data_IF_476431165312
#
_entry.id   IF_476431165312
#
_cell.length_a   1.000
_cell.length_b   1.000
_cell.length_c   1.000
_cell.angle_alpha   90.00
_cell.angle_beta   90.00
_cell.angle_gamma   90.00
#
_symmetry.space_group_name_H-M   'P 1'
#
loop_
_entity.id
_entity.type
_entity.pdbx_description
1 polymer ?
#
# COMPACT_ATOMS: atom_id res chain seq x y z
N UNK A 1 19.23 -17.79 -17.08
CA UNK A 1 19.44 -18.12 -15.82
C UNK A 1 18.32 -17.35 -15.46
N UNK A 2 17.23 -17.26 -15.11
CA UNK A 2 15.98 -16.21 -14.79
C UNK A 2 16.51 -16.03 -13.19
N UNK A 3 16.73 -15.21 -12.31
CA UNK A 3 16.90 -15.52 -11.06
C UNK A 3 16.25 -15.34 -10.65
N UNK A 4 15.47 -16.01 -9.67
CA UNK A 4 14.10 -16.28 -8.72
C UNK A 4 14.08 -14.99 -7.99
N UNK A 5 14.11 -14.04 -8.36
CA UNK A 5 13.73 -12.79 -7.60
C UNK A 5 12.46 -13.28 -6.40
N UNK A 6 12.72 -12.45 -5.72
CA UNK A 6 11.37 -12.25 -4.49
C UNK A 6 10.65 -11.80 -5.45
N UNK A 7 8.76 -12.95 -4.87
CA UNK A 7 7.94 -12.51 -5.99
C UNK A 7 6.95 -10.90 -5.15
N UNK A 8 6.57 -9.76 -6.09
CA UNK A 8 5.87 -8.84 -5.91
C UNK A 8 4.27 -8.88 -5.99
N UNK A 9 3.30 -8.55 -5.34
CA UNK A 9 2.15 -8.71 -5.44
C UNK A 9 1.38 -7.51 -5.47
N UNK A 10 0.19 -7.09 -6.09
CA UNK A 10 -1.13 -6.34 -5.53
C UNK A 10 -2.48 -6.49 -5.65
N UNK A 11 -3.45 -5.62 -5.35
CA UNK A 11 -4.23 -5.56 -5.52
C UNK A 11 -5.04 -4.64 -6.68
N UNK A 12 -5.96 -5.26 -7.14
CA UNK A 12 -6.98 -4.48 -8.69
C UNK A 12 -8.28 -4.30 -8.22
N UNK A 13 -8.72 -3.47 -7.63
CA UNK A 13 -10.79 -3.71 -7.55
C UNK A 13 -10.95 -2.61 -8.88
N UNK A 14 -11.94 -3.32 -9.71
CA UNK A 14 -12.09 -2.97 -11.04
C UNK A 14 -11.48 -3.55 -12.59
N UNK A 15 -12.20 -3.44 -13.58
CA UNK A 15 -12.11 -4.03 -14.48
C UNK A 15 -10.77 -3.90 -15.65
N UNK A 16 -9.98 -2.59 -15.60
CA UNK A 16 -8.97 -2.37 -16.38
C UNK A 16 -8.51 -1.31 -15.45
N UNK A 17 -7.01 -1.64 -15.68
CA UNK A 17 -5.80 -1.13 -15.75
C UNK A 17 -5.52 0.33 -16.26
N UNK A 18 -5.52 1.06 -15.81
CA UNK A 18 -4.83 2.62 -16.14
C UNK A 18 -3.28 2.64 -16.90
N UNK A 19 -2.92 3.02 -17.43
CA UNK A 19 -1.73 2.74 -18.47
C UNK A 19 -0.46 3.27 -17.15
N UNK A 20 -0.65 3.99 -16.79
CA UNK A 20 0.39 4.14 -15.35
C UNK A 20 0.56 2.80 -14.72
N UNK A 21 -0.55 1.93 -14.12
CA UNK A 21 -0.46 0.77 -13.56
C UNK A 21 0.01 -0.11 -14.46
N UNK A 22 -0.22 -0.30 -15.51
CA UNK A 22 0.08 -1.23 -16.67
C UNK A 22 1.82 -0.77 -16.11
N UNK A 23 2.18 0.49 -16.84
CA UNK A 23 3.23 0.47 -16.58
C UNK A 23 4.39 0.14 -15.21
N UNK A 24 4.05 0.12 -14.14
CA UNK A 24 4.27 0.13 -13.05
C UNK A 24 4.88 -1.11 -13.43
N UNK A 25 2.93 -2.17 -13.43
CA UNK A 25 3.72 -3.84 -12.51
C UNK A 25 4.85 -4.29 -13.90
N UNK A 26 4.58 -3.25 -15.48
CA UNK A 26 5.48 -3.78 -15.98
C UNK A 26 6.98 -3.94 -15.74
N UNK A 27 6.89 -2.56 -14.79
CA UNK A 27 8.60 -2.63 -14.81
C UNK A 27 9.63 -3.31 -13.86
N UNK A 28 8.32 -3.91 -12.94
CA UNK A 28 9.07 -5.13 -12.13
C UNK A 28 8.96 -6.71 -12.92
N UNK A 29 8.29 -6.46 -13.38
CA UNK A 29 8.77 -7.85 -14.35
C UNK A 29 9.95 -7.70 -15.47
N UNK A 30 10.39 -6.29 -16.03
CA UNK A 30 11.64 -5.87 -16.41
C UNK A 30 12.74 -6.26 -15.87
N UNK A 31 12.57 -5.96 -14.34
CA UNK A 31 13.29 -6.35 -13.51
C UNK A 31 13.82 -7.77 -12.45
N UNK A 32 12.86 -8.23 -13.61
CA UNK A 32 12.68 -10.28 -13.24
C UNK A 32 11.94 -10.46 -12.34
N UNK A 33 11.42 -9.39 -11.52
CA UNK A 33 10.25 -9.96 -9.99
C UNK A 33 8.98 -10.51 -10.95
N UNK A 34 8.90 -12.07 -10.22
CA UNK A 34 7.22 -12.56 -10.93
C UNK A 34 6.33 -11.47 -10.04
N UNK A 35 5.30 -11.27 -10.63
CA UNK A 35 4.37 -10.29 -10.52
C UNK A 35 3.06 -11.16 -10.05
N UNK A 36 2.24 -10.72 -9.54
CA UNK A 36 1.04 -11.40 -8.88
C UNK A 36 -0.26 -9.93 -8.96
N UNK A 37 -0.90 -9.97 -9.65
CA UNK A 37 -2.15 -9.08 -9.44
C UNK A 37 -3.20 -9.99 -8.80
N UNK A 38 -3.76 -9.53 -8.07
CA UNK A 38 -5.06 -9.96 -7.09
C UNK A 38 -6.14 -9.43 -7.98
N UNK A 39 -7.17 -9.65 -8.35
CA UNK A 39 -8.30 -8.85 -8.73
C UNK A 39 -9.69 -9.20 -8.23
N UNK A 40 -10.68 -8.46 -7.98
CA UNK A 40 -11.86 -8.50 -7.63
C UNK A 40 -12.81 -9.34 -9.12
N UNK A 41 -12.54 -9.12 -10.14
CA UNK A 41 -12.78 -9.40 -11.48
C UNK A 41 -12.04 -9.86 -12.47
N UNK A 42 -12.64 -9.65 -14.15
CA UNK A 42 -12.10 -9.73 -14.93
C UNK A 42 -10.70 -9.05 -15.08
N UNK A 43 -9.57 -8.78 -15.57
CA UNK A 43 -8.87 -7.82 -15.88
C UNK A 43 -8.30 -8.06 -17.17
N UNK A 44 -8.58 -7.89 -18.72
CA UNK A 44 -8.70 -7.85 -20.02
C UNK A 44 -7.33 -7.05 -20.32
N UNK A 45 -6.47 -6.48 -19.38
CA UNK A 45 -5.05 -5.21 -20.07
C UNK A 45 -4.40 -5.36 -19.20
N UNK A 46 -4.17 -6.25 -18.59
CA UNK A 46 -2.64 -6.37 -17.43
C UNK A 46 -1.65 -7.06 -18.41
N UNK A 47 -0.36 -6.46 -18.18
CA UNK A 47 0.52 -6.59 -19.01
C UNK A 47 0.82 -8.35 -18.96
N UNK A 48 1.63 -8.60 -20.22
CA UNK A 48 1.67 -10.19 -20.60
C UNK A 48 3.07 -10.14 -19.50
N UNK A 49 2.70 -11.63 -19.04
CA UNK A 49 3.86 -12.04 -17.82
C UNK A 49 3.12 -11.88 -16.43
N UNK A 50 2.07 -11.02 -16.19
CA UNK A 50 1.09 -10.83 -14.93
C UNK A 50 0.67 -12.00 -14.32
N UNK A 51 0.68 -12.46 -13.82
CA UNK A 51 -0.54 -13.81 -12.72
C UNK A 51 -1.78 -13.06 -12.57
N UNK A 52 -2.88 -13.46 -12.81
CA UNK A 52 -3.68 -12.60 -12.90
C UNK A 52 -4.74 -13.80 -11.53
N UNK A 53 -4.66 -13.77 -10.35
CA UNK A 53 -5.50 -14.22 -9.47
C UNK A 53 -7.00 -13.56 -8.78
N UNK A 54 -7.61 -14.73 -8.15
CA UNK A 54 -8.45 -14.13 -7.60
C UNK A 54 -8.39 -13.61 -5.97
N UNK A 55 -8.96 -11.89 -5.61
CA UNK A 55 -8.41 -11.79 -4.86
C UNK A 55 -9.21 -12.64 -3.34
N UNK A 56 -10.45 -13.29 -3.45
CA UNK A 56 -10.56 -14.48 -2.48
C UNK A 56 -9.82 -15.35 -2.29
N UNK A 57 -8.53 -16.04 -2.96
CA UNK A 57 -7.09 -16.84 -2.64
C UNK A 57 -7.05 -15.79 -1.11
N UNK A 58 -6.49 -14.88 -1.40
CA UNK A 58 -6.60 -14.06 0.31
C UNK A 58 -7.17 -13.71 1.20
N UNK A 59 -8.58 -13.25 0.61
CA UNK A 59 -9.96 -13.31 1.69
C UNK A 59 -11.13 -12.31 0.91
N UNK A 60 -12.07 -12.82 1.21
CA UNK A 60 -12.98 -12.34 0.60
C UNK A 60 -13.30 -10.80 0.81
N UNK A 61 -13.81 -10.07 -0.18
CA UNK A 61 -14.23 -8.25 -0.03
C UNK A 61 -15.09 -8.21 -0.15
N UNK A 62 -15.36 -7.48 1.32
CA UNK A 62 -16.50 -6.53 1.40
C UNK A 62 -16.79 -5.36 0.30
N UNK A 63 -17.63 -5.85 -1.00
CA UNK A 63 -17.47 -4.95 -2.12
C UNK A 63 -18.26 -3.26 -1.32
N UNK A 64 -19.76 -3.64 -0.91
CA UNK A 64 -20.12 -2.73 0.30
C UNK A 64 -19.40 -2.07 0.98
N UNK A 65 -18.37 -2.17 2.38
CA UNK A 65 -17.22 -1.67 2.13
C UNK A 65 -16.12 -0.69 1.43
N UNK A 66 -16.15 -1.27 0.08
CA UNK A 66 -15.68 -0.40 -0.99
C UNK A 66 -16.24 0.86 -1.06
N UNK A 67 -17.81 1.12 -1.50
CA UNK A 67 -18.69 1.74 -1.86
C UNK A 67 -19.15 2.98 -0.79
N UNK A 68 -18.90 2.22 0.47
CA UNK A 68 -18.86 3.12 1.41
C UNK A 68 -17.97 3.97 1.82
N UNK A 69 -16.33 3.00 1.40
CA UNK A 69 -15.14 3.91 1.70
C UNK A 69 -14.31 4.04 0.67
N UNK A 70 -13.69 3.41 0.24
CA UNK A 70 -12.91 3.44 -1.25
C UNK A 70 -11.94 1.99 -1.09
N UNK A 71 -11.56 1.58 -2.54
CA UNK A 71 -10.65 0.32 -3.17
C UNK A 71 -9.31 0.26 -2.03
N UNK A 72 -8.69 1.78 -1.31
CA UNK A 72 -7.38 1.90 -0.47
C UNK A 72 -7.75 1.36 0.81
N UNK A 73 -8.97 1.30 1.21
CA UNK A 73 -9.22 0.99 2.63
C UNK A 73 -9.54 -0.27 2.34
N UNK A 74 -9.67 -0.87 1.38
CA UNK A 74 -9.60 -2.36 1.61
C UNK A 74 -8.34 -2.98 1.51
N UNK A 75 -8.00 -2.18 0.37
CA UNK A 75 -6.01 -2.85 0.15
C UNK A 75 -5.03 -2.72 1.35
N UNK A 76 -5.28 -1.63 2.25
CA UNK A 76 -4.88 -1.78 3.40
C UNK A 76 -4.96 -3.11 4.66
N UNK A 77 -5.87 -3.83 4.33
CA UNK A 77 -6.02 -4.73 4.83
C UNK A 77 -5.69 -6.17 4.06
N UNK A 78 -5.80 -6.12 3.13
CA UNK A 78 -5.86 -7.06 2.44
C UNK A 78 -4.12 -6.94 1.69
N UNK A 79 -3.31 -6.38 2.27
CA UNK A 79 -1.94 -6.12 1.36
C UNK A 79 -1.30 -7.16 2.55
N UNK A 80 -1.81 -7.03 3.87
CA UNK A 80 -0.79 -7.62 5.20
C UNK A 80 -1.55 -9.55 4.75
N UNK A 81 -3.14 -9.42 5.01
CA UNK A 81 -3.30 -10.71 4.52
C UNK A 81 -2.64 -11.47 3.60
N UNK A 82 -1.98 -10.88 2.64
CA UNK A 82 -1.72 -11.17 1.40
C UNK A 82 0.00 -11.47 1.66
N UNK A 83 0.62 -10.85 2.53
CA UNK A 83 2.10 -11.25 2.70
C UNK A 83 2.41 -11.70 4.00
N UNK A 84 1.10 -12.30 5.06
CA UNK A 84 1.37 -13.62 5.76
C UNK A 84 0.98 -14.78 5.02
N UNK A 85 0.38 -14.87 4.22
CA UNK A 85 -0.08 -16.34 3.27
C UNK A 85 1.14 -16.19 2.42
N UNK A 86 1.81 -15.18 1.96
CA UNK A 86 2.49 -15.35 0.33
C UNK A 86 3.87 -15.24 0.41
N UNK A 87 4.37 -14.79 1.64
CA UNK A 87 5.77 -14.11 1.93
C UNK A 87 5.81 -12.95 0.43
N UNK A 88 5.13 -12.25 -0.37
CA UNK A 88 5.43 -11.39 -1.66
C UNK A 88 5.46 -10.55 -0.62
N UNK A 89 6.31 -9.27 -1.39
CA UNK A 89 6.06 -7.67 -1.47
C UNK A 89 5.05 -7.28 -1.66
N UNK A 90 4.65 -6.51 -1.09
CA UNK A 90 3.40 -5.46 -1.41
C UNK A 90 3.60 -4.49 -2.66
N UNK A 91 3.15 -4.37 -3.31
CA UNK A 91 3.18 -3.13 -4.23
C UNK A 91 2.04 -2.74 -4.60
N UNK A 92 1.64 -1.11 -3.91
CA UNK A 92 0.26 -0.61 -4.72
C UNK A 92 0.75 -0.11 -6.84
N UNK A 93 -0.31 -0.33 -7.31
CA UNK A 93 -0.06 -0.35 -8.68
C UNK A 93 0.31 0.83 -9.08
N UNK A 94 1.16 1.66 -8.52
CA UNK A 94 1.16 2.83 -9.14
C UNK A 94 3.02 3.03 -8.41
N UNK A 95 3.26 2.02 -8.10
CA UNK A 95 4.88 2.18 -7.27
C UNK A 95 5.70 1.01 -8.52
N UNK A 96 6.30 2.04 -9.24
CA UNK A 96 7.56 1.70 -10.52
C UNK A 96 8.22 1.36 -9.61
N UNK A 97 8.95 0.23 -10.37
CA UNK A 97 10.61 -0.29 -9.94
C UNK A 97 11.35 0.21 -10.70
N UNK A 98 12.30 0.77 -10.35
CA UNK A 98 13.35 1.29 -10.82
C UNK A 98 14.36 0.74 -10.55
N UNK A 99 14.71 -0.15 -9.97
CA UNK A 99 15.53 -1.01 -9.76
C UNK A 99 15.17 -1.99 -9.29
N UNK A 100 15.89 -3.49 -8.76
CA UNK A 100 15.38 -4.97 -8.28
C UNK A 100 15.28 -4.45 -6.98
N UNK A 101 14.45 -4.79 -6.37
CA UNK A 101 14.55 -5.13 -4.66
C UNK A 101 15.53 -6.19 -4.39
N UNK A 102 16.36 -5.95 -3.71
CA UNK A 102 17.33 -7.02 -3.00
C UNK A 102 16.30 -8.54 -2.30
N UNK A 103 17.02 -9.19 -2.33
CA UNK A 103 15.93 -10.69 -2.04
C UNK A 103 16.45 -10.84 -0.43
N UNK A 104 17.28 -10.31 -0.09
CA UNK A 104 17.68 -10.35 1.15
C UNK A 104 17.11 -9.24 2.23
N UNK A 105 16.32 -8.21 1.61
CA UNK A 105 15.41 -7.37 2.54
C UNK A 105 13.75 -7.88 3.09
N UNK A 106 14.36 -8.18 4.36
CA UNK A 106 13.45 -9.09 4.96
C UNK A 106 12.45 -7.85 5.52
N UNK A 107 12.06 -6.79 6.00
CA UNK A 107 12.07 -4.96 6.01
C UNK A 107 12.16 -4.60 4.84
N UNK A 108 10.74 -4.17 4.34
CA UNK A 108 10.82 -3.14 3.40
C UNK A 108 9.73 -1.74 3.21
N UNK A 109 10.25 -0.84 3.87
CA UNK A 109 9.39 0.04 4.36
C UNK A 109 9.91 1.30 4.23
N UNK A 110 9.62 2.45 4.31
CA UNK A 110 9.94 3.47 4.38
C UNK A 110 9.08 4.62 4.79
N UNK A 111 9.78 5.84 5.53
CA UNK A 111 8.60 6.81 6.12
C UNK A 111 7.97 7.81 5.02
N UNK A 112 7.28 9.16 5.26
CA UNK A 112 6.37 9.40 4.02
C UNK A 112 6.87 11.17 4.26
N UNK A 113 8.42 11.32 4.51
CA UNK A 113 9.01 12.72 4.05
C UNK A 113 8.73 13.48 5.14
N UNK A 114 7.68 13.84 5.42
CA UNK A 114 7.42 15.10 6.44
C UNK A 114 7.20 14.99 8.01
N UNK A 115 6.81 14.04 8.22
CA UNK A 115 5.80 13.59 9.69
C UNK A 115 6.64 12.54 10.31
N UNK A 116 7.57 11.65 9.83
CA UNK A 116 7.60 10.49 10.56
C UNK A 116 6.69 9.26 10.23
N UNK A 117 5.83 9.63 9.49
CA UNK A 117 4.50 8.32 9.01
C UNK A 117 4.91 7.15 8.32
N UNK A 118 5.21 6.02 7.93
CA UNK A 118 5.48 5.33 7.41
C UNK A 118 4.23 5.03 5.80
N UNK A 119 4.86 5.12 5.15
CA UNK A 119 4.00 4.89 3.62
C UNK A 119 3.56 3.44 3.36
N UNK A 120 2.54 3.00 3.08
CA UNK A 120 1.94 1.62 2.62
C UNK A 120 2.21 1.10 1.41
N UNK A 121 2.76 2.06 -0.09
CA UNK A 121 2.50 1.75 -1.34
C UNK A 121 3.40 0.85 -1.68
N UNK A 122 4.72 0.77 -0.63
CA UNK A 122 5.53 -0.46 -0.98
C UNK A 122 5.81 -1.43 0.38
N UNK A 123 5.43 -2.34 0.63
CA UNK A 123 5.55 -3.06 2.30
C UNK A 123 6.46 -4.42 1.74
N UNK A 124 7.13 -4.93 2.37
CA UNK A 124 7.76 -6.13 3.14
C UNK A 124 7.61 -6.27 4.78
N UNK A 125 6.87 -7.07 4.85
CA UNK A 125 7.74 -7.75 6.33
C UNK A 125 7.48 -9.31 6.08
N UNK A 126 8.68 -9.95 7.65
CA UNK A 126 8.69 -11.29 7.53
C UNK A 126 7.14 -11.90 8.16
N UNK A 127 6.67 -13.17 7.00
CA UNK A 127 5.23 -13.73 7.33
C UNK A 127 4.58 -13.18 9.00
N UNK A 128 6.08 -14.00 10.03
CA UNK A 128 5.59 -13.87 11.26
C UNK A 128 6.52 -12.99 11.90
N UNK A 129 5.82 -11.98 12.20
CA UNK A 129 6.45 -10.93 13.18
C UNK A 129 5.98 -10.29 13.87
N UNK A 130 5.55 -9.70 15.17
CA UNK A 130 5.07 -9.21 16.34
C UNK A 130 4.12 -8.07 16.00
N UNK A 131 4.92 -7.04 14.67
CA UNK A 131 4.01 -6.28 14.26
C UNK A 131 3.25 -6.71 13.14
N UNK A 132 3.44 -7.34 12.53
CA UNK A 132 2.51 -8.60 11.48
C UNK A 132 0.99 -8.82 12.09
N UNK A 133 1.17 -9.27 13.27
CA UNK A 133 0.08 -9.85 14.23
C UNK A 133 -0.47 -9.11 14.50
N UNK A 134 0.13 -7.79 15.09
CA UNK A 134 -0.87 -6.41 15.79
C UNK A 134 -1.31 -5.80 14.55
N UNK A 135 -1.09 -5.84 13.68
CA UNK A 135 -1.68 -5.41 11.90
C UNK A 135 -2.96 -6.23 11.83
N UNK A 136 -2.74 -7.43 11.94
CA UNK A 136 -3.74 -8.56 11.57
C UNK A 136 -4.71 -8.48 12.94
N UNK A 137 -4.51 -8.64 13.80
CA UNK A 137 -5.23 -8.21 15.21
C UNK A 137 -6.27 -6.92 15.03
N UNK A 138 -5.56 -5.87 14.53
CA UNK A 138 -6.19 -4.78 14.62
C UNK A 138 -7.28 -4.62 13.52
N UNK A 139 -6.83 -4.89 12.19
CA UNK A 139 -7.91 -5.36 11.20
C UNK A 139 -9.06 -6.40 11.51
N UNK A 140 -8.62 -7.45 11.97
CA UNK A 140 -9.80 -8.72 12.59
C UNK A 140 -10.64 -8.20 13.92
N UNK A 141 -10.18 -7.22 15.00
CA UNK A 141 -10.77 -6.93 16.08
C UNK A 141 -10.73 -5.32 15.90
N UNK A 142 -11.61 -5.01 15.07
CA UNK A 142 -11.41 -3.25 15.05
C UNK A 142 -11.66 -2.59 16.95
N UNK A 143 -10.92 -2.10 17.13
CA UNK A 143 -11.60 -1.20 18.57
C UNK A 143 -12.18 -0.30 18.38
N UNK A 144 -13.25 0.14 19.74
CA UNK A 144 -14.04 1.16 19.75
C UNK A 144 -13.40 2.59 18.89
N UNK A 145 -11.83 2.82 18.58
CA UNK A 145 -11.40 4.22 18.29
C UNK A 145 -10.04 3.32 18.47
N UNK A 146 -8.83 3.88 17.09
CA UNK A 146 -7.86 3.62 17.09
C UNK A 146 -7.14 4.27 18.33
N UNK A 147 -6.34 3.52 18.77
CA UNK A 147 -5.32 3.91 20.25
C UNK A 147 -5.03 5.49 19.87
N UNK A 148 -4.27 6.19 18.58
CA UNK A 148 -3.88 6.92 18.74
C UNK A 148 -4.42 8.20 18.61
N UNK A 149 -5.88 7.98 18.39
CA UNK A 149 -6.80 9.18 18.18
C UNK A 149 -7.00 9.94 19.39
N UNK A 150 -7.03 11.21 19.06
CA UNK A 150 -7.16 12.31 20.12
C UNK A 150 -8.81 12.28 20.35
N UNK A 151 -9.23 13.17 21.59
CA UNK A 151 -10.50 13.53 21.71
C UNK A 151 -11.53 13.90 20.65
N UNK A 152 -10.95 14.99 19.95
CA UNK A 152 -11.81 15.24 18.56
C UNK A 152 -12.15 14.19 17.54
N UNK A 153 -10.98 13.29 17.17
CA UNK A 153 -11.37 12.67 16.30
C UNK A 153 -12.54 11.22 16.96
N UNK A 154 -12.00 10.73 18.01
CA UNK A 154 -13.51 9.93 18.82
C UNK A 154 -14.45 11.11 18.59
N UNK A 155 -14.72 12.13 19.15
CA UNK A 155 -16.17 12.60 19.17
C UNK A 155 -16.94 13.42 17.44
N UNK A 156 -15.86 13.12 16.54
CA UNK A 156 -16.90 13.11 15.25
C UNK A 156 -16.75 11.61 14.53
N UNK A 157 -16.15 10.85 15.26
CA UNK A 157 -16.62 9.58 14.96
C UNK A 157 -18.49 9.22 15.31
N UNK A 158 -18.23 9.30 16.95
CA UNK A 158 -19.47 9.42 17.72
C UNK A 158 -20.47 9.85 16.66
N UNK A 159 -20.15 11.56 16.54
CA UNK A 159 -21.14 11.97 15.62
C UNK A 159 -21.41 11.14 14.25
N UNK A 160 -20.55 10.42 13.52
CA UNK A 160 -20.88 9.99 12.14
C UNK A 160 -21.52 8.32 12.64
N UNK A 161 -21.77 7.91 13.57
CA UNK A 161 -22.24 6.77 13.74
C UNK A 161 -23.45 6.76 14.35
N UNK A 162 -24.16 8.00 15.07
CA UNK A 162 -24.94 8.51 15.76
C UNK A 162 -26.06 9.05 14.49
N UNK A 163 -25.34 9.32 13.68
CA UNK A 163 -26.41 9.60 12.81
C UNK A 163 -26.88 8.39 11.63
N UNK A 164 -26.57 7.59 12.03
CA UNK A 164 -26.73 5.97 11.28
C UNK A 164 -25.85 5.50 9.78
N UNK A 165 -25.89 4.61 10.06
CA UNK A 165 -25.82 3.73 8.43
C UNK A 165 -24.63 3.61 8.08
N UNK A 166 -23.38 3.98 8.74
CA UNK A 166 -22.29 3.57 8.18
C UNK A 166 -21.93 2.57 9.45
N UNK A 167 -21.00 1.27 8.94
CA UNK A 167 -20.58 0.31 9.38
C UNK A 167 -19.02 1.12 10.22
N UNK A 168 -19.13 0.31 11.57
CA UNK A 168 -17.57 0.53 12.24
C UNK A 168 -16.23 1.31 11.53
N UNK A 169 -15.72 0.16 10.49
CA UNK A 169 -14.70 0.46 10.11
C UNK A 169 -14.88 1.81 9.05
N UNK A 170 -16.00 1.59 8.66
CA UNK A 170 -16.78 3.16 7.73
C UNK A 170 -16.61 4.16 8.32
N UNK A 171 -16.74 4.61 9.69
CA UNK A 171 -17.28 5.82 10.73
C UNK A 171 -15.59 5.76 10.69
N UNK A 172 -14.74 4.65 10.98
CA UNK A 172 -13.06 5.07 11.53
C UNK A 172 -12.29 5.94 9.96
N UNK A 173 -12.79 5.13 8.73
CA UNK A 173 -11.74 5.66 7.65
C UNK A 173 -12.59 7.59 6.99
N UNK A 174 -13.96 7.31 7.21
CA UNK A 174 -14.55 8.91 7.31
C UNK A 174 -14.42 10.23 8.08
N UNK A 175 -13.31 9.44 9.40
CA UNK A 175 -13.24 10.43 10.66
C UNK A 175 -11.86 10.72 10.39
N UNK A 176 -10.84 9.84 9.45
CA UNK A 176 -9.66 10.14 8.85
C UNK A 176 -9.18 9.02 8.15
N UNK A 177 -9.12 9.16 7.11
CA UNK A 177 -8.51 8.46 5.90
C UNK A 177 -7.33 7.69 5.57
N UNK A 178 -6.49 8.14 6.58
CA UNK A 178 -5.06 7.11 6.88
C UNK A 178 -4.91 6.36 8.20
N UNK A 179 -6.37 5.97 8.87
CA UNK A 179 -6.00 5.61 10.11
C UNK A 179 -6.18 3.98 9.86
N UNK A 180 -6.21 3.20 8.37
CA UNK A 180 -5.96 2.13 8.30
C UNK A 180 -4.66 1.67 7.23
N UNK A 181 -4.33 2.50 7.17
CA UNK A 181 -2.96 2.46 6.43
C UNK A 181 -2.07 3.16 6.88
N UNK A 182 -1.37 4.41 6.89
CA UNK A 182 0.22 4.98 7.23
C UNK A 182 -0.06 5.01 8.65
N UNK A 183 -1.01 5.24 9.50
CA UNK A 183 -1.12 5.80 10.88
C UNK A 183 -1.53 4.69 11.69
N UNK A 184 -2.08 3.08 11.17
CA UNK A 184 -1.78 1.63 11.90
C UNK A 184 -0.55 1.61 11.57
N UNK A 185 -0.30 1.88 11.08
CA UNK A 185 1.09 0.91 10.52
C UNK A 185 2.25 1.90 11.16
N UNK A 186 2.18 3.33 11.37
CA UNK A 186 3.14 3.73 11.88
C UNK A 186 2.96 3.64 14.01
N UNK A 187 1.63 3.36 14.26
CA UNK A 187 1.59 3.03 15.68
C UNK A 187 2.59 1.81 15.98
N UNK A 188 2.07 0.47 15.57
CA UNK A 188 2.56 -0.34 15.51
C UNK A 188 3.98 -1.24 15.48
N UNK A 189 4.36 -0.20 14.22
CA UNK A 189 5.96 -0.31 14.11
C UNK A 189 6.45 0.59 15.46
N UNK A 190 6.05 1.57 15.97
CA UNK A 190 6.24 2.61 17.16
C UNK A 190 6.41 1.65 18.34
N UNK A 191 5.00 0.33 18.42
CA UNK A 191 4.80 -0.24 19.34
C UNK A 191 6.05 -1.32 19.28
N UNK A 192 6.31 -2.19 18.00
CA UNK A 192 7.45 -2.99 17.97
C UNK A 192 8.69 -2.50 18.08
N UNK A 193 9.20 -1.25 17.94
CA UNK A 193 10.42 -1.09 17.72
C UNK A 193 10.61 -1.31 16.08
N UNK A 194 9.96 -1.58 15.60
CA UNK A 194 10.44 -1.72 14.14
C UNK A 194 10.48 -0.33 13.55
N UNK A 195 9.92 0.48 13.66
CA UNK A 195 10.22 2.06 13.02
C UNK A 195 11.91 2.30 13.05
N UNK A 196 12.71 1.80 13.58
CA UNK A 196 14.33 1.62 13.36
C UNK A 196 14.58 0.96 12.34
N UNK A 197 13.54 -0.14 11.78
CA UNK A 197 13.82 -0.49 10.50
C UNK A 197 13.24 0.32 9.12
N UNK A 198 12.74 1.35 9.41
CA UNK A 198 12.47 1.72 8.26
C UNK A 198 13.54 2.53 7.26
N UNK A 199 13.07 2.13 6.47
CA UNK A 199 14.41 3.18 5.14
C UNK A 199 14.00 4.60 4.94
N UNK A 200 15.24 4.94 4.50
CA UNK A 200 15.16 6.41 4.32
C UNK A 200 14.28 6.74 2.87
N UNK A 201 13.37 7.74 2.97
CA UNK A 201 12.15 7.90 1.76
C UNK A 201 12.57 7.74 0.50
N UNK A 202 14.21 7.75 0.24
CA UNK A 202 14.74 8.14 -0.91
C UNK A 202 15.10 6.53 -1.56
N UNK A 203 14.83 5.58 -1.06
CA UNK A 203 14.67 4.60 -0.91
C UNK A 203 13.41 3.99 -2.36
N UNK A 204 12.74 4.36 -1.33
CA UNK A 204 10.39 3.73 -1.76
C UNK A 204 10.07 4.80 -2.45
N UNK A 205 10.32 6.10 -2.01
CA UNK A 205 9.98 7.24 -2.45
C UNK A 205 10.36 9.06 -2.66
N UNK A 206 11.19 8.60 -3.44
CA UNK A 206 12.31 9.43 -3.87
C UNK A 206 11.08 11.06 -3.74
N UNK A 207 10.27 10.75 -5.12
CA UNK A 207 9.55 11.88 -5.38
C UNK A 207 8.42 12.24 -4.13
N UNK A 208 8.53 13.33 -3.20
CA UNK A 208 7.33 13.47 -2.12
C UNK A 208 5.92 13.56 -2.54
N UNK A 209 5.14 13.36 -2.33
CA UNK A 209 3.60 13.24 -2.85
C UNK A 209 3.32 15.15 -3.27
N UNK A 210 3.54 15.87 -2.42
CA UNK A 210 3.45 17.55 -2.99
C UNK A 210 3.93 17.94 -3.91
N UNK A 211 5.06 16.95 -4.39
CA UNK A 211 5.88 17.28 -5.68
C UNK A 211 5.28 16.57 -6.83
N UNK A 212 4.44 15.57 -6.76
CA UNK A 212 4.04 14.53 -7.96
C UNK A 212 3.59 15.26 -9.10
N UNK A 213 3.73 16.29 -9.50
CA UNK A 213 3.00 16.79 -10.49
C UNK A 213 4.75 16.95 -11.40
N UNK A 214 6.01 16.62 -10.62
CA UNK A 214 7.32 16.61 -11.92
C UNK A 214 7.13 15.25 -12.87
N UNK A 215 6.38 14.62 -12.56
CA UNK A 215 6.06 13.06 -13.41
C UNK A 215 5.55 13.53 -14.58
N UNK A 216 4.72 14.51 -15.06
CA UNK A 216 3.59 15.00 -16.18
C UNK A 216 4.53 16.56 -16.30
N UNK A 217 5.53 16.97 -15.99
CA UNK A 217 5.82 18.37 -16.39
C UNK A 217 6.94 17.83 -17.61
N UNK A 218 6.83 18.33 -18.68
CA UNK A 218 7.67 17.99 -19.88
C UNK A 218 9.31 18.92 -20.00
N UNK A 219 9.78 19.65 -19.15
CA UNK A 219 10.57 20.39 -18.43
C UNK A 219 11.05 19.16 -16.93
N UNK A 220 10.03 18.68 -16.32
CA UNK A 220 10.73 18.12 -15.22
C UNK A 220 11.61 17.29 -15.09
N UNK A 221 12.76 17.53 -14.15
CA UNK A 221 14.03 16.73 -14.24
C UNK A 221 13.44 15.33 -13.00
N UNK A 222 12.61 14.34 -13.13
CA UNK A 222 12.01 13.42 -12.02
C UNK A 222 13.57 13.18 -11.68
N UNK A 223 14.40 12.53 -12.29
CA UNK A 223 15.63 11.49 -11.87
C UNK A 223 16.78 12.63 -10.96
N UNK A 224 16.72 14.28 -10.80
CA UNK A 224 17.04 14.96 -9.67
C UNK A 224 16.62 14.61 -8.19
N UNK A 225 15.15 13.55 -8.36
CA UNK A 225 14.84 13.22 -6.82
C UNK A 225 15.47 11.86 -6.40
N UNK A 226 16.36 11.35 -7.39
CA UNK A 226 17.06 9.93 -7.04
C UNK A 226 18.24 10.47 -6.50
N UNK A 227 18.42 8.71 -5.84
CA UNK A 227 19.59 8.71 -5.44
C UNK A 227 20.17 7.14 -5.68
N UNK A 228 21.46 6.55 -5.40
CA UNK A 228 21.78 5.49 -5.44
C UNK A 228 21.05 4.36 -4.69
N UNK A 229 20.83 4.50 -3.82
CA UNK A 229 19.66 3.71 -3.16
C UNK A 229 18.89 3.38 -3.72
N UNK A 230 17.85 4.61 -4.32
CA UNK A 230 16.38 4.42 -4.97
C UNK A 230 16.11 2.96 -5.75
N UNK A 231 15.09 2.46 -5.43
CA UNK A 231 14.41 1.12 -6.09
C UNK A 231 12.94 1.02 -6.68
N UNK A 232 12.51 2.03 -5.87
CA UNK A 232 11.19 2.33 -6.18
C UNK A 232 10.65 3.88 -6.61
N UNK A 233 9.60 4.21 -7.44
CA UNK A 233 9.03 5.01 -7.42
C UNK A 233 7.72 5.02 -7.16
N UNK A 234 6.88 6.00 -6.97
CA UNK A 234 6.13 6.04 -6.18
C UNK A 234 4.82 7.44 -7.03
N UNK A 235 4.12 6.75 -7.82
CA UNK A 235 3.70 7.93 -8.96
C UNK A 235 2.57 8.82 -8.28
N UNK A 236 1.89 8.05 -7.34
CA UNK A 236 0.39 8.52 -6.81
C UNK A 236 -0.55 8.83 -7.60
N UNK A 237 -1.10 8.30 -8.08
CA UNK A 237 -1.76 7.73 -9.52
C UNK A 237 -3.30 8.76 -8.87
N UNK A 238 -3.63 8.00 -7.88
CA UNK A 238 -5.07 8.63 -7.15
C UNK A 238 -5.19 10.01 -6.56
N UNK A 239 -3.66 10.83 -6.72
CA UNK A 239 -4.21 12.13 -6.70
C UNK A 239 -3.55 13.36 -8.17
N UNK A 240 -3.36 12.54 -9.06
CA UNK A 240 -3.10 13.22 -9.89
C UNK A 240 -4.27 13.00 -11.45
N UNK A 241 -5.07 14.06 -11.64
CA UNK A 241 -5.88 14.46 -12.52
C UNK A 241 -5.30 14.42 -13.80
N UNK A 242 -5.18 13.73 -15.01
CA UNK A 242 -4.61 14.02 -15.93
C UNK A 242 -5.25 15.52 -16.60
#
# INVERSE_FOLDING_TARGET
MQLDRRPVASLWIGDRLHYLNQLCLKSHLLHGHPVTLYCTGKVDNAPEGVDIRPASEIMDLDMQLVEDTSASFLSNVFRYKMIRKTGALWIDCDAFCHKPFPDEWDYVFAGHGMRGALNCGVVGLPQECRLMDLLLDYYDNLPDYPAWWNKKQRKQMDKLTEKGGLSHGAAIYKTERTAFGPQAFTWFAQQTGDIDKAMTPDVLYPVPFQLNDVFFDPHGRVEGHFTDKTVSVHLYTNGTKP
#
